data_IF_823872294782
#
_entry.id   IF_823872294782
#
_cell.length_a   1.000
_cell.length_b   1.000
_cell.length_c   1.000
_cell.angle_alpha   90.00
_cell.angle_beta   90.00
_cell.angle_gamma   90.00
#
_symmetry.space_group_name_H-M   'P 1'
#
loop_
_entity.id
_entity.type
_entity.pdbx_description
1 polymer ?
#
# COMPACT_ATOMS: atom_id res chain seq x y z
N UNK A 1 15.23 18.21 14.90
CA UNK A 1 13.65 18.44 14.72
C UNK A 1 14.01 17.83 13.07
N UNK A 2 13.11 16.67 12.88
CA UNK A 2 12.86 16.33 11.43
C UNK A 2 11.83 16.97 11.23
N UNK A 3 11.95 17.28 9.49
CA UNK A 3 10.42 18.31 8.99
C UNK A 3 10.83 16.66 7.95
N UNK A 4 8.95 16.53 8.26
CA UNK A 4 8.07 15.12 7.03
C UNK A 4 6.83 16.23 6.69
N UNK A 5 6.75 15.37 5.28
CA UNK A 5 5.54 15.97 4.49
C UNK A 5 4.95 14.73 3.77
N UNK A 6 3.55 15.18 4.14
CA UNK A 6 2.27 13.72 3.70
C UNK A 6 2.30 13.80 2.22
N UNK A 7 2.43 12.68 1.20
CA UNK A 7 1.93 12.52 0.12
C UNK A 7 0.97 12.73 0.13
N UNK A 8 0.04 13.31 -1.21
CA UNK A 8 -1.27 12.97 -1.67
C UNK A 8 -0.64 12.32 -3.18
N UNK A 9 -2.01 11.63 -3.27
CA UNK A 9 -1.82 10.56 -4.82
C UNK A 9 -0.63 9.80 -4.91
N UNK A 10 -0.16 9.33 -4.21
CA UNK A 10 1.09 8.34 -3.96
C UNK A 10 0.47 7.03 -4.24
N UNK A 11 0.85 5.94 -4.78
CA UNK A 11 0.05 5.02 -5.30
C UNK A 11 0.65 3.57 -4.51
N UNK A 12 -0.29 3.47 -3.49
CA UNK A 12 0.19 1.96 -2.58
C UNK A 12 -0.93 0.77 -3.06
N UNK A 13 -0.41 -0.50 -2.80
CA UNK A 13 -0.09 -1.77 -3.34
C UNK A 13 0.06 -2.60 -1.75
N UNK A 14 -1.06 -3.26 -1.52
CA UNK A 14 -1.19 -4.31 -0.30
C UNK A 14 -1.47 -5.57 -1.25
N UNK A 15 -0.57 -6.16 -1.09
CA UNK A 15 -0.10 -7.99 -1.51
C UNK A 15 -0.07 -8.61 -0.66
N UNK A 16 -1.20 -9.47 -0.09
CA UNK A 16 -0.87 -11.22 0.64
C UNK A 16 -0.33 -11.96 -0.36
N UNK A 17 0.48 -13.02 0.45
CA UNK A 17 1.23 -14.12 -0.47
C UNK A 17 0.99 -15.14 1.04
N UNK A 18 0.56 -16.36 -0.05
CA UNK A 18 0.58 -17.90 1.12
C UNK A 18 2.14 -17.78 1.65
N UNK A 19 2.01 -17.85 3.13
CA UNK A 19 3.14 -18.03 3.76
C UNK A 19 4.21 -19.46 3.25
N UNK A 20 3.86 -20.24 2.61
CA UNK A 20 4.75 -21.69 2.30
C UNK A 20 4.76 -21.47 0.84
N UNK A 21 4.07 -21.51 0.01
CA UNK A 21 4.31 -21.31 -1.81
C UNK A 21 4.61 -20.10 -1.73
N UNK A 22 4.59 -18.99 -1.02
CA UNK A 22 5.18 -17.42 -1.45
C UNK A 22 3.82 -17.19 -2.68
N UNK A 23 3.22 -18.35 -3.23
CA UNK A 23 2.17 -17.61 -3.94
C UNK A 23 1.54 -16.63 -3.83
N UNK A 24 1.23 -15.40 -4.73
CA UNK A 24 0.33 -14.35 -4.27
C UNK A 24 -0.98 -14.67 -4.55
N UNK A 25 -2.23 -14.45 -3.25
CA UNK A 25 -3.35 -14.53 -3.04
C UNK A 25 -4.43 -13.93 -3.43
N UNK A 26 -3.76 -12.29 -2.71
CA UNK A 26 -4.43 -11.15 -2.71
C UNK A 26 -3.74 -9.79 -3.17
N UNK A 27 -4.54 -9.01 -4.06
CA UNK A 27 -3.74 -7.81 -4.07
C UNK A 27 -4.68 -7.20 -4.62
N UNK A 28 -4.35 -5.85 -3.97
CA UNK A 28 -5.51 -4.25 -4.41
C UNK A 28 -4.49 -3.04 -3.81
N UNK A 29 -4.78 -1.91 -4.95
CA UNK A 29 -4.32 -0.88 -4.84
C UNK A 29 -4.75 0.39 -4.80
N UNK A 30 -4.85 1.53 -4.41
CA UNK A 30 -5.28 2.70 -4.06
C UNK A 30 -4.31 4.15 -3.65
N UNK A 31 -4.79 5.19 -3.62
CA UNK A 31 -3.72 6.91 -3.73
C UNK A 31 -4.14 6.98 -2.60
N UNK A 32 -3.02 7.45 -1.91
CA UNK A 32 -3.72 8.40 -0.55
C UNK A 32 -3.88 9.81 -0.93
N UNK A 33 -4.97 9.95 0.05
CA UNK A 33 -5.56 11.60 -0.06
C UNK A 33 -5.24 12.70 0.61
N UNK A 34 -5.64 13.59 0.66
CA UNK A 34 -4.73 14.95 0.76
C UNK A 34 -4.28 14.98 2.49
N UNK A 35 -4.55 14.40 3.09
CA UNK A 35 -3.93 14.04 4.12
C UNK A 35 -2.33 12.62 4.29
N UNK A 36 -2.59 11.92 3.34
CA UNK A 36 -1.31 11.26 2.84
C UNK A 36 -1.75 9.53 3.53
N UNK A 37 -3.29 9.37 3.57
CA UNK A 37 -3.48 8.25 4.48
C UNK A 37 -4.21 7.78 2.86
N UNK A 38 -4.32 6.37 3.28
CA UNK A 38 -4.89 5.65 1.96
C UNK A 38 -6.09 4.50 3.24
N UNK A 39 -6.62 3.92 2.31
CA UNK A 39 -7.70 3.00 2.81
C UNK A 39 -7.76 1.92 1.35
N UNK A 40 -7.28 0.71 2.38
CA UNK A 40 -7.30 -0.52 1.23
C UNK A 40 -8.50 -2.12 2.08
N UNK A 41 -9.54 -1.53 1.48
CA UNK A 41 -10.84 -2.74 1.85
C UNK A 41 -10.04 -4.30 1.64
N UNK A 42 -10.10 -4.87 2.46
CA UNK A 42 -9.46 -6.54 2.62
C UNK A 42 -10.61 -7.51 2.84
N UNK A 43 -10.85 -8.26 1.39
CA UNK A 43 -12.32 -8.90 1.48
C UNK A 43 -11.55 -10.52 1.74
N UNK A 44 -12.39 -10.91 2.88
CA UNK A 44 -12.27 -11.99 3.39
C UNK A 44 -11.04 -12.56 4.21
N UNK A 45 -10.71 -14.09 4.33
CA UNK A 45 -9.85 -14.04 5.70
C UNK A 45 -8.48 -14.89 4.63
N UNK A 46 -7.39 -14.28 5.32
CA UNK A 46 -5.92 -14.12 5.04
C UNK A 46 -5.12 -14.80 6.18
N UNK A 47 -5.52 -15.73 7.54
CA UNK A 47 -4.80 -16.44 8.44
C UNK A 47 -3.50 -16.77 7.72
N UNK A 48 -3.32 -17.81 6.32
CA UNK A 48 -2.25 -18.31 6.16
C UNK A 48 -1.75 -17.58 5.25
N UNK A 49 -1.73 -16.38 5.47
CA UNK A 49 -1.17 -15.18 4.07
C UNK A 49 -0.01 -14.17 4.82
N UNK A 50 1.07 -14.08 4.25
CA UNK A 50 1.82 -12.35 4.93
C UNK A 50 1.34 -11.64 3.78
N UNK A 51 0.76 -10.81 4.33
CA UNK A 51 0.28 -9.42 3.61
C UNK A 51 1.65 -8.37 4.16
N UNK A 52 1.96 -7.77 2.83
CA UNK A 52 2.72 -6.00 3.04
C UNK A 52 2.15 -5.32 2.47
N UNK A 53 2.48 -3.93 2.14
CA UNK A 53 2.55 -2.79 1.84
C UNK A 53 3.66 -1.99 0.87
N UNK A 54 3.35 -1.55 -0.50
CA UNK A 54 4.43 -1.32 -1.18
C UNK A 54 3.94 0.04 -1.83
N UNK A 55 4.51 0.59 -1.61
CA UNK A 55 4.91 2.27 -2.40
C UNK A 55 4.95 1.84 -4.20
N UNK A 56 3.93 1.96 -4.80
CA UNK A 56 4.15 1.70 -6.18
C UNK A 56 4.98 3.06 -7.02
N UNK A 57 4.33 4.16 -6.83
CA UNK A 57 4.67 5.13 -7.08
C UNK A 57 4.57 6.30 -6.41
N UNK A 58 5.69 7.76 -6.26
CA UNK A 58 5.45 8.59 -5.65
C UNK A 58 4.79 9.93 -6.71
N UNK A 59 3.85 10.63 -6.84
CA UNK A 59 3.12 11.63 -7.46
C UNK A 59 4.39 12.72 -7.88
N UNK A 60 5.06 12.60 -8.69
CA UNK A 60 6.09 13.39 -9.41
C UNK A 60 5.65 14.86 -8.77
N UNK A 61 4.37 15.35 -8.96
CA UNK A 61 4.38 16.77 -8.63
C UNK A 61 4.77 17.20 -7.09
N UNK A 62 5.32 16.14 -6.21
CA UNK A 62 5.64 16.27 -4.47
C UNK A 62 7.00 16.72 -4.78
N UNK A 63 8.10 16.45 -5.89
CA UNK A 63 9.22 16.99 -5.93
C UNK A 63 9.56 17.89 -6.59
N UNK A 64 8.65 19.31 -6.44
CA UNK A 64 8.81 20.67 -7.15
C UNK A 64 9.09 21.46 -6.62
#
# INVERSE_FOLDING_TARGET
LTAYQFMKGAEVKLECRNAVSESVTYSTHTTTDESGTYRLPVDGDHEEDICEVFLVTQDSSITS
#
